data_IF_247242388889
#
_entry.id   IF_247242388889
#
_cell.length_a   1.000
_cell.length_b   1.000
_cell.length_c   1.000
_cell.angle_alpha   90.00
_cell.angle_beta   90.00
_cell.angle_gamma   90.00
#
_symmetry.space_group_name_H-M   'P 1'
#
loop_
_entity.id
_entity.type
_entity.pdbx_description
1 polymer ?
#
# COMPACT_ATOMS: atom_id res chain seq x y z
N UNK A 1 35.55 -21.75 -15.52
CA UNK A 1 36.68 -22.35 -14.27
C UNK A 1 36.99 -21.03 -13.49
N UNK A 2 36.81 -19.39 -14.65
CA UNK A 2 37.46 -18.36 -13.95
C UNK A 2 36.02 -17.63 -13.58
N UNK A 3 34.92 -17.64 -13.79
CA UNK A 3 33.87 -16.51 -14.01
C UNK A 3 33.37 -16.79 -12.19
N UNK A 4 33.53 -18.74 -11.73
CA UNK A 4 33.01 -19.33 -10.36
C UNK A 4 34.11 -17.80 -9.48
N UNK A 5 35.40 -18.06 -9.77
CA UNK A 5 36.16 -17.38 -8.58
C UNK A 5 35.86 -15.85 -8.71
N UNK A 6 35.57 -15.48 -9.73
CA UNK A 6 35.36 -13.60 -10.00
C UNK A 6 33.88 -13.64 -9.00
N UNK A 7 32.65 -14.22 -9.15
CA UNK A 7 31.42 -14.14 -8.48
C UNK A 7 31.93 -14.31 -6.68
N UNK A 8 32.53 -15.36 -6.44
CA UNK A 8 32.96 -15.62 -5.52
C UNK A 8 33.94 -13.90 -4.17
N UNK A 9 35.10 -13.50 -5.48
CA UNK A 9 35.84 -12.60 -5.10
C UNK A 9 34.81 -11.47 -5.34
N UNK A 10 34.04 -11.03 -5.49
CA UNK A 10 32.69 -9.91 -6.06
C UNK A 10 31.72 -10.24 -4.97
N UNK A 11 31.53 -11.42 -4.64
CA UNK A 11 30.61 -11.42 -3.39
C UNK A 11 31.48 -11.45 -1.82
N UNK A 12 32.18 -11.62 -1.83
CA UNK A 12 33.40 -11.12 -0.20
C UNK A 12 33.51 -9.98 -0.76
N UNK A 13 34.04 -9.10 -1.41
CA UNK A 13 34.05 -7.63 -1.67
C UNK A 13 32.27 -6.95 -1.30
N UNK A 14 31.81 -7.62 -1.97
CA UNK A 14 30.34 -6.53 -1.21
C UNK A 14 29.58 -6.81 0.21
N UNK A 15 30.24 -8.22 0.44
CA UNK A 15 30.12 -8.65 2.04
C UNK A 15 30.97 -8.04 2.88
N UNK A 16 32.45 -7.78 2.40
CA UNK A 16 33.27 -6.59 2.81
C UNK A 16 32.95 -5.51 2.99
N UNK A 17 32.51 -4.73 1.97
CA UNK A 17 31.85 -3.08 1.78
C UNK A 17 30.22 -3.13 3.12
N UNK A 18 30.01 -4.18 2.97
CA UNK A 18 28.70 -4.27 3.73
C UNK A 18 28.91 -4.20 4.85
N UNK A 19 29.81 -5.16 5.24
CA UNK A 19 30.34 -5.35 6.93
C UNK A 19 31.30 -3.65 7.27
N UNK A 20 31.78 -3.41 6.35
CA UNK A 20 33.01 -1.92 6.74
C UNK A 20 31.56 -1.17 7.12
N UNK A 21 30.69 -0.79 6.10
CA UNK A 21 30.27 0.33 6.21
C UNK A 21 28.69 -0.02 7.29
N UNK A 22 27.96 -0.83 7.67
CA UNK A 22 27.65 -1.42 8.56
C UNK A 22 28.37 -0.99 10.76
N UNK A 23 29.86 -1.69 10.10
CA UNK A 23 30.40 -1.64 11.21
C UNK A 23 30.76 -0.52 11.63
N UNK A 24 31.06 0.70 10.88
CA UNK A 24 31.02 2.42 11.19
C UNK A 24 29.59 2.63 11.45
N UNK A 25 28.84 2.39 11.27
CA UNK A 25 27.37 2.49 11.58
C UNK A 25 26.93 1.84 12.46
N UNK A 26 27.37 1.67 13.58
CA UNK A 26 26.74 0.76 14.78
C UNK A 26 27.90 0.87 15.86
N UNK A 27 28.04 2.23 16.78
CA UNK A 27 27.61 2.19 18.28
C UNK A 27 27.51 3.81 18.50
N UNK A 28 26.54 4.46 18.18
CA UNK A 28 25.87 5.58 18.49
C UNK A 28 25.14 4.58 19.95
N UNK A 29 25.44 3.87 20.71
CA UNK A 29 25.03 3.25 22.05
C UNK A 29 23.71 4.55 22.60
N UNK A 30 22.49 4.84 22.63
CA UNK A 30 21.66 3.86 23.57
C UNK A 30 22.12 4.66 24.88
N UNK A 31 22.82 5.45 24.76
CA UNK A 31 22.75 6.14 26.45
C UNK A 31 22.28 8.11 26.40
N UNK A 32 21.86 8.43 25.40
CA UNK A 32 21.53 9.77 25.39
C UNK A 32 20.10 9.88 24.41
N UNK A 33 18.98 10.59 25.28
CA UNK A 33 17.83 10.63 25.22
C UNK A 33 17.77 11.82 23.44
N UNK A 34 18.63 12.08 22.86
CA UNK A 34 18.87 12.77 21.82
C UNK A 34 18.55 11.79 20.30
N UNK A 35 18.19 11.85 18.98
CA UNK A 35 17.58 11.48 17.88
C UNK A 35 17.31 9.72 18.23
N UNK A 36 16.51 9.41 18.30
CA UNK A 36 15.37 8.93 17.74
C UNK A 36 15.51 9.36 16.48
N UNK A 37 15.75 8.28 15.48
CA UNK A 37 15.58 8.72 14.12
C UNK A 37 14.05 8.85 13.85
N UNK A 38 13.57 9.97 13.96
CA UNK A 38 12.51 10.83 13.69
C UNK A 38 11.63 9.64 12.69
N UNK A 39 11.18 8.87 13.27
CA UNK A 39 9.82 7.95 13.02
C UNK A 39 9.14 8.90 12.58
N UNK A 40 9.27 9.94 11.62
CA UNK A 40 7.94 10.58 11.27
C UNK A 40 6.64 10.34 11.32
N UNK A 41 6.32 10.34 12.37
CA UNK A 41 4.55 9.54 12.76
C UNK A 41 4.02 9.90 11.50
N UNK A 42 4.05 9.01 10.20
CA UNK A 42 3.51 9.07 9.43
C UNK A 42 1.73 8.81 9.55
N UNK A 43 0.98 10.00 9.23
CA UNK A 43 0.37 10.39 9.77
C UNK A 43 -0.84 9.25 8.77
N UNK A 44 -2.14 8.66 9.85
CA UNK A 44 -2.77 7.59 9.71
C UNK A 44 -3.35 7.88 7.83
N UNK A 45 -3.37 9.35 8.36
CA UNK A 45 -4.45 9.85 6.23
C UNK A 45 -3.18 9.31 5.40
N UNK A 46 -1.51 9.52 5.27
CA UNK A 46 -0.36 9.13 4.64
C UNK A 46 -0.07 7.87 4.52
N UNK A 47 -0.33 7.04 5.89
CA UNK A 47 -0.43 5.67 5.54
C UNK A 47 -1.88 4.99 5.21
N UNK A 48 -2.32 5.51 4.64
CA UNK A 48 -3.90 4.96 4.33
C UNK A 48 -3.76 5.33 2.37
N UNK A 49 -3.36 6.11 2.08
CA UNK A 49 -3.34 6.63 1.13
C UNK A 49 -1.71 6.14 0.64
N UNK A 50 -0.63 5.51 1.00
CA UNK A 50 0.39 4.79 0.57
C UNK A 50 0.11 3.60 0.09
N UNK A 51 -1.33 3.28 1.53
CA UNK A 51 -2.39 1.17 1.00
C UNK A 51 -2.59 1.38 -0.51
N UNK A 52 -3.19 2.53 -0.62
CA UNK A 52 -4.21 2.82 -1.27
C UNK A 52 -3.37 2.92 -2.85
N UNK A 53 -2.27 3.41 -2.90
CA UNK A 53 -1.32 3.19 -4.37
C UNK A 53 -0.24 2.09 -4.30
N UNK A 54 -0.28 1.54 -3.00
CA UNK A 54 0.65 0.03 -3.09
C UNK A 54 -0.51 -1.02 -3.92
N UNK A 55 -1.85 -0.73 -3.07
CA UNK A 55 -3.00 -1.88 -3.87
C UNK A 55 -3.26 -1.78 -5.50
N UNK A 56 -2.93 -0.09 -6.08
CA UNK A 56 -3.25 -0.02 -7.07
C UNK A 56 -1.98 -0.51 -8.46
N UNK A 57 -0.70 0.21 -7.31
CA UNK A 57 0.42 -0.48 -8.40
C UNK A 57 0.78 -1.81 -8.29
N UNK A 58 0.24 -2.77 -7.24
CA UNK A 58 0.16 -4.27 -7.22
C UNK A 58 -0.66 -4.74 -8.50
N UNK A 59 -2.35 -4.30 -8.39
CA UNK A 59 -2.92 -5.21 -9.01
C UNK A 59 -3.08 -4.80 -10.36
N UNK A 60 -2.14 -3.65 -11.12
CA UNK A 60 -2.37 -3.17 -12.50
C UNK A 60 -0.70 -3.86 -12.71
N UNK A 61 0.00 -4.77 -11.98
CA UNK A 61 1.37 -4.90 -12.00
C UNK A 61 2.75 -3.87 -12.32
N UNK A 62 2.72 -3.23 -11.50
CA UNK A 62 3.35 -2.22 -11.90
C UNK A 62 5.07 -2.08 -10.81
N UNK A 63 5.24 -3.52 -11.09
CA UNK A 63 6.04 -4.18 -10.10
C UNK A 63 7.40 -3.06 -9.18
N UNK A 64 8.16 -2.69 -10.78
CA UNK A 64 9.19 -2.57 -10.38
C UNK A 64 9.18 -0.78 -10.08
N UNK A 65 7.82 0.35 -9.99
CA UNK A 65 7.35 1.19 -9.59
C UNK A 65 7.26 0.90 -8.22
N UNK A 66 6.34 -0.51 -7.81
CA UNK A 66 5.67 -0.62 -6.63
C UNK A 66 7.26 -0.89 -5.38
N UNK A 67 8.55 -1.76 -6.38
CA UNK A 67 9.42 -2.24 -5.29
C UNK A 67 10.69 -0.23 -5.05
N UNK A 68 10.54 0.76 -6.19
CA UNK A 68 10.65 1.93 -5.74
C UNK A 68 10.16 2.59 -4.63
N UNK A 69 8.88 2.64 -4.82
CA UNK A 69 7.76 3.34 -3.66
C UNK A 69 7.51 2.88 -2.20
N UNK A 70 8.08 1.43 -2.56
CA UNK A 70 8.35 0.67 -1.24
C UNK A 70 9.44 1.29 -0.29
N UNK A 71 10.32 1.28 -0.91
CA UNK A 71 11.83 1.78 -0.55
C UNK A 71 11.78 3.13 0.09
N UNK A 72 11.19 3.82 -0.95
CA UNK A 72 11.20 5.62 -0.59
C UNK A 72 9.81 6.35 0.32
N UNK A 73 8.72 5.48 0.01
CA UNK A 73 7.99 5.77 0.93
C UNK A 73 7.98 5.02 2.17
N UNK A 74 8.00 6.38 3.52
CA UNK A 74 7.72 6.26 4.72
C UNK A 74 7.04 4.84 5.36
N UNK A 75 7.76 4.42 6.24
CA UNK A 75 6.99 3.17 6.54
C UNK A 75 6.09 2.03 5.96
N UNK A 76 6.06 2.08 4.64
CA UNK A 76 5.50 0.90 3.93
C UNK A 76 6.42 -0.39 4.05
N UNK A 77 7.83 -0.46 4.66
CA UNK A 77 8.31 -1.52 4.91
C UNK A 77 7.59 -2.66 6.34
N UNK A 78 6.61 -1.80 7.22
CA UNK A 78 5.58 -2.22 7.94
C UNK A 78 4.67 -2.93 7.17
N UNK A 79 4.10 -3.67 6.22
CA UNK A 79 3.60 -4.55 4.92
C UNK A 79 4.19 -5.08 4.94
N UNK A 80 4.21 -6.39 5.22
CA UNK A 80 4.76 -7.96 5.71
C UNK A 80 4.37 -8.25 3.96
N UNK A 81 2.52 -7.99 4.12
CA UNK A 81 1.95 -8.74 3.43
C UNK A 81 2.68 -8.50 1.54
N UNK A 82 2.68 -7.27 1.12
CA UNK A 82 3.14 -6.38 -0.06
C UNK A 82 4.55 -6.95 -0.54
N UNK A 83 5.75 -6.84 0.75
CA UNK A 83 6.70 -7.47 0.68
C UNK A 83 6.90 -8.89 0.40
N UNK A 84 6.19 -10.10 0.91
CA UNK A 84 5.91 -11.31 0.97
C UNK A 84 5.48 -11.90 -0.41
N UNK A 85 4.55 -11.12 -0.70
CA UNK A 85 3.94 -11.47 -2.34
C UNK A 85 5.34 -11.12 -3.19
N UNK A 86 6.27 -9.66 -3.44
CA UNK A 86 7.01 -9.67 -3.97
C UNK A 86 8.54 -10.78 -4.34
N UNK A 87 8.68 -10.69 -2.30
CA UNK A 87 9.75 -11.98 -2.72
C UNK A 87 9.03 -13.26 -2.82
N UNK A 88 7.84 -13.40 -2.94
CA UNK A 88 7.92 -14.75 -3.51
C UNK A 88 7.78 -15.05 -5.40
N UNK A 89 7.18 -14.14 -5.61
CA UNK A 89 6.82 -13.88 -6.99
C UNK A 89 7.97 -13.69 -7.80
N UNK A 90 9.51 -13.17 -6.48
CA UNK A 90 10.93 -13.30 -7.60
C UNK A 90 11.36 -14.45 -7.57
N UNK A 91 10.92 -15.64 -6.50
CA UNK A 91 11.39 -17.03 -6.31
C UNK A 91 10.30 -17.82 -7.25
N UNK A 92 9.87 -17.20 -8.22
CA UNK A 92 8.62 -17.93 -9.31
C UNK A 92 7.48 -18.84 -8.90
N UNK A 93 7.12 -18.40 -7.57
CA UNK A 93 5.76 -18.90 -7.54
C UNK A 93 4.91 -17.99 -7.65
N UNK A 94 3.05 -19.14 -8.97
CA UNK A 94 2.53 -18.21 -9.19
C UNK A 94 1.72 -18.26 -8.02
N UNK A 95 1.25 -17.01 -7.32
CA UNK A 95 0.21 -16.95 -5.89
C UNK A 95 -0.64 -15.96 -6.26
N UNK A 96 -1.92 -15.63 -6.23
CA UNK A 96 -2.76 -14.72 -6.36
C UNK A 96 -2.28 -13.29 -5.60
N UNK A 97 -2.55 -12.05 -6.26
CA UNK A 97 -2.17 -10.81 -5.42
C UNK A 97 -3.33 -10.84 -4.61
N UNK A 98 -2.25 -10.64 -3.22
CA UNK A 98 -2.75 -10.62 -1.95
C UNK A 98 -3.79 -9.13 -1.54
N UNK A 99 -5.11 -9.34 -1.10
CA UNK A 99 -5.84 -7.98 -0.60
C UNK A 99 -5.56 -7.72 0.79
N UNK A 100 -5.83 -6.31 0.69
CA UNK A 100 -5.76 -5.80 1.79
C UNK A 100 -6.92 -6.94 3.33
N UNK A 101 -6.55 -6.36 4.09
CA UNK A 101 -7.55 -7.08 4.85
C UNK A 101 -8.55 -6.05 5.85
N UNK A 102 -9.85 -6.98 5.71
CA UNK A 102 -11.34 -6.61 5.77
C UNK A 102 -11.18 -5.15 6.89
N UNK A 103 -10.60 -4.94 8.00
CA UNK A 103 -10.14 -4.45 8.80
C UNK A 103 -9.19 -3.29 8.32
N UNK A 104 -8.39 -3.28 7.51
CA UNK A 104 -7.29 -2.22 7.34
C UNK A 104 -8.22 -1.76 6.39
N UNK A 105 -9.09 -2.35 5.10
CA UNK A 105 -10.00 -1.85 4.65
C UNK A 105 -10.87 -0.76 5.01
N UNK A 106 -11.39 -1.18 6.35
CA UNK A 106 -12.48 -0.03 7.06
C UNK A 106 -11.32 0.82 7.27
N UNK A 107 -10.15 1.01 8.22
CA UNK A 107 -9.70 1.88 8.76
C UNK A 107 -9.27 3.00 7.77
N UNK A 108 -8.97 2.20 5.94
CA UNK A 108 -8.36 3.06 5.28
C UNK A 108 -9.50 4.28 4.98
N UNK A 109 -10.86 3.42 4.75
CA UNK A 109 -12.19 4.33 3.91
C UNK A 109 -12.57 5.72 5.47
N UNK A 110 -12.14 4.81 6.50
CA UNK A 110 -12.34 5.82 7.48
C UNK A 110 -11.24 6.84 7.65
N UNK A 111 -10.25 6.75 7.77
CA UNK A 111 -9.24 7.52 7.40
C UNK A 111 -8.73 8.92 6.10
N UNK A 112 -10.09 8.48 5.42
CA UNK A 112 -10.36 9.48 3.90
C UNK A 112 -11.41 10.06 4.65
N UNK A 113 -12.32 10.21 5.83
CA UNK A 113 -13.38 10.58 6.05
C UNK A 113 -14.37 10.64 5.71
N UNK A 114 -14.63 9.50 5.22
CA UNK A 114 -15.73 8.47 5.05
C UNK A 114 -16.37 7.76 6.03
N UNK A 115 -17.38 7.83 6.79
CA UNK A 115 -17.85 7.42 7.93
C UNK A 115 -17.97 5.87 7.61
N UNK A 116 -17.28 5.02 8.49
CA UNK A 116 -17.17 3.07 8.07
C UNK A 116 -18.93 2.95 7.79
N UNK A 117 -20.11 3.67 8.79
CA UNK A 117 -20.81 2.96 8.60
C UNK A 117 -21.94 3.52 7.64
N UNK A 118 -21.79 4.59 6.35
CA UNK A 118 -22.29 5.08 5.56
C UNK A 118 -22.77 3.84 4.53
N UNK A 119 -23.69 3.84 3.50
CA UNK A 119 -23.86 3.48 2.65
C UNK A 119 -22.80 3.16 1.86
N UNK A 120 -21.90 4.09 1.25
CA UNK A 120 -20.78 4.47 0.42
C UNK A 120 -19.95 3.52 0.63
N UNK A 121 -19.01 3.58 2.01
CA UNK A 121 -18.40 2.50 2.65
C UNK A 121 -18.38 1.36 3.17
N UNK A 122 -19.59 1.10 2.98
CA UNK A 122 -20.30 -0.40 3.58
C UNK A 122 -20.04 -0.98 1.64
N UNK A 123 -20.62 -0.68 0.59
CA UNK A 123 -20.93 -0.58 -0.81
C UNK A 123 -19.06 -0.96 -1.37
N UNK A 124 -18.59 0.11 -0.74
CA UNK A 124 -17.08 0.26 -1.50
C UNK A 124 -16.34 -1.06 -0.75
N UNK A 125 -16.40 -1.31 0.43
CA UNK A 125 -15.57 -2.12 0.88
C UNK A 125 -16.11 -3.49 0.33
N UNK A 126 -17.44 -3.75 0.59
CA UNK A 126 -17.91 -5.21 -0.69
C UNK A 126 -17.38 -5.22 -1.93
N UNK A 127 -17.49 -3.99 -2.95
CA UNK A 127 -17.12 -4.72 -4.23
C UNK A 127 -15.67 -4.55 -4.19
N UNK A 128 -14.64 -4.10 -3.28
CA UNK A 128 -13.20 -4.45 -3.31
C UNK A 128 -13.16 -5.79 -2.66
N UNK A 129 -13.97 -6.57 -1.71
CA UNK A 129 -13.94 -7.38 -1.17
C UNK A 129 -14.07 -9.15 -2.31
N UNK A 130 -15.67 -8.67 -3.43
CA UNK A 130 -16.20 -9.41 -3.51
C UNK A 130 -16.01 -9.24 -5.10
N UNK A 131 -14.97 -8.22 -5.38
CA UNK A 131 -14.20 -8.19 -6.67
C UNK A 131 -13.50 -9.13 -7.40
N UNK A 132 -13.86 -10.02 -8.10
CA UNK A 132 -13.58 -11.31 -8.82
C UNK A 132 -12.22 -10.60 -10.26
N UNK A 133 -12.74 -9.20 -10.32
CA UNK A 133 -11.96 -8.07 -11.59
C UNK A 133 -10.48 -7.85 -11.23
N UNK A 134 -9.91 -8.30 -9.61
CA UNK A 134 -8.77 -7.56 -8.41
C UNK A 134 -9.36 -6.52 -9.02
N UNK A 135 -10.13 -5.19 -8.73
CA UNK A 135 -10.04 -3.88 -8.71
C UNK A 135 -9.53 -3.00 -7.71
N UNK A 136 -8.44 -2.51 -7.95
CA UNK A 136 -8.04 -1.51 -6.66
C UNK A 136 -9.10 -0.99 -6.09
N UNK A 137 -9.04 -0.57 -4.73
CA UNK A 137 -9.46 -0.50 -3.56
C UNK A 137 -9.77 1.19 -4.01
N UNK A 138 -9.08 2.00 -4.20
CA UNK A 138 -9.17 3.30 -4.61
C UNK A 138 -10.09 3.46 -6.47
N UNK A 139 -10.51 2.75 -7.15
CA UNK A 139 -11.64 2.56 -7.99
C UNK A 139 -12.58 2.39 -7.20
N UNK A 140 -12.37 1.02 -6.34
CA UNK A 140 -13.90 1.01 -5.59
C UNK A 140 -14.39 2.25 -4.87
N UNK A 141 -13.69 2.80 -3.89
CA UNK A 141 -14.04 4.20 -3.33
C UNK A 141 -14.51 4.95 -4.69
N UNK A 142 -13.52 5.17 -5.05
CA UNK A 142 -13.76 6.32 -6.09
C UNK A 142 -15.71 6.34 -7.35
N UNK A 143 -15.53 4.89 -7.65
CA UNK A 143 -16.56 4.61 -8.38
C UNK A 143 -17.98 4.81 -7.02
N UNK A 144 -18.14 4.08 -6.04
CA UNK A 144 -19.01 4.06 -5.50
C UNK A 144 -19.51 5.59 -5.20
N UNK A 145 -18.71 6.55 -4.76
CA UNK A 145 -18.36 8.00 -4.30
C UNK A 145 -19.19 8.70 -5.56
N UNK A 146 -18.63 8.25 -6.92
CA UNK A 146 -19.33 9.12 -7.89
C UNK A 146 -20.80 8.70 -8.37
N UNK A 147 -20.90 7.40 -7.79
CA UNK A 147 -22.03 6.44 -8.51
C UNK A 147 -23.48 7.26 -6.88
N UNK A 148 -22.68 7.45 -5.87
CA UNK A 148 -23.75 8.48 -4.63
C UNK A 148 -24.04 10.07 -5.20
N UNK A 149 -23.09 10.78 -5.83
CA UNK A 149 -23.00 11.94 -6.55
C UNK A 149 -24.56 12.02 -7.66
N UNK A 150 -24.26 11.17 -8.38
CA UNK A 150 -25.48 10.70 -9.47
C UNK A 150 -26.90 10.31 -8.88
N UNK A 151 -26.84 9.36 -8.30
CA UNK A 151 -27.64 8.96 -7.61
C UNK A 151 -28.84 10.43 -6.21
N UNK A 152 -27.81 11.08 -5.62
CA UNK A 152 -28.32 12.44 -5.71
C UNK A 152 -28.89 13.38 -6.58
N UNK A 153 -27.90 13.58 -7.55
CA UNK A 153 -28.49 14.52 -8.83
C UNK A 153 -29.89 14.34 -9.58
N UNK A 154 -30.20 12.54 -9.06
CA UNK A 154 -31.23 12.53 -9.87
C UNK A 154 -32.77 12.87 -9.20
N UNK A 155 -32.33 12.83 -7.83
CA UNK A 155 -33.30 13.26 -6.95
C UNK A 155 -33.58 14.22 -7.20
N UNK A 156 -32.94 15.18 -6.97
CA UNK A 156 -33.03 16.46 -7.32
C UNK A 156 -33.35 17.13 -8.30
N UNK A 157 -33.71 16.23 -9.76
CA UNK A 157 -34.18 16.65 -10.64
C UNK A 157 -36.05 16.31 -11.17
N UNK A 158 -36.18 15.68 -10.42
CA UNK A 158 -37.77 15.07 -10.26
C UNK A 158 -38.91 16.58 -10.01
N UNK A 159 -39.23 16.58 -11.25
CA UNK A 159 -39.84 17.41 -10.88
C UNK A 159 -41.26 17.38 -10.25
N UNK A 160 -41.36 18.64 -9.39
CA UNK A 160 -42.92 18.85 -8.66
C UNK A 160 -43.67 18.86 -9.62
N UNK A 161 -44.38 17.58 -10.07
CA UNK A 161 -46.22 17.47 -10.37
C UNK A 161 -46.95 18.30 -9.62
N UNK A 162 -46.98 19.31 -9.20
CA UNK A 162 -48.43 19.67 -8.21
C UNK A 162 -49.58 20.36 -9.32
N UNK A 163 -50.29 18.83 -8.77
CA UNK A 163 -51.85 19.53 -9.06
C UNK A 163 -52.22 20.22 -10.17
N UNK A 164 -53.10 19.77 -10.96
CA UNK A 164 -54.23 20.66 -11.58
C UNK A 164 -55.27 19.61 -11.89
#
# INVERSE_FOLDING_TARGET
MEDDSFLDEFRAYMKHYLFHSLKHSKLKSITEPTHVIKCHSVSPKVQALNLLVADYLLRHGFLYTLSVFSSEAPNLKNLTTFSHYIDRLASGDTIGIPKLMSKDVKDIVECLGISPHCEESIEARQKYMQSEDEEPLIFCIISTLVNSINRYSTLNSSPSSSSS
#
